data_IF_646313713119
#
_entry.id   IF_646313713119
#
_cell.length_a   1.000
_cell.length_b   1.000
_cell.length_c   1.000
_cell.angle_alpha   90.00
_cell.angle_beta   90.00
_cell.angle_gamma   90.00
#
_symmetry.space_group_name_H-M   'P 1'
#
loop_
_entity.id
_entity.type
_entity.pdbx_description
1 polymer ?
#
# COMPACT_ATOMS: atom_id res chain seq x y z
N UNK A 1 -7.62 13.18 3.78
CA UNK A 1 -8.30 12.25 4.81
C UNK A 1 -8.86 11.31 3.51
N UNK A 2 -7.94 10.03 3.38
CA UNK A 2 -8.36 9.21 2.74
C UNK A 2 -9.38 8.33 2.57
N UNK A 3 -10.49 8.24 4.14
CA UNK A 3 -11.83 7.70 4.01
C UNK A 3 -12.77 8.24 3.68
N UNK A 4 -12.19 9.93 3.55
CA UNK A 4 -13.49 10.83 3.04
C UNK A 4 -13.40 10.64 1.28
N UNK A 5 -12.03 10.21 1.01
CA UNK A 5 -12.23 10.62 -0.51
C UNK A 5 -12.91 9.54 -0.85
N UNK A 6 -12.29 8.56 -0.48
CA UNK A 6 -13.27 7.09 -0.71
C UNK A 6 -14.87 6.94 -0.67
N UNK A 7 -15.56 7.40 0.28
CA UNK A 7 -16.65 7.69 0.13
C UNK A 7 -17.33 8.87 -0.75
N UNK A 8 -16.55 9.50 -0.99
CA UNK A 8 -16.73 10.85 -1.87
C UNK A 8 -16.54 10.08 -3.57
N UNK A 9 -15.75 9.29 -3.74
CA UNK A 9 -15.50 8.41 -5.13
C UNK A 9 -16.83 7.13 -5.24
N UNK A 10 -17.20 6.79 -3.95
CA UNK A 10 -18.09 6.00 -3.77
C UNK A 10 -19.61 6.37 -4.55
N UNK A 11 -19.96 7.91 -4.00
CA UNK A 11 -20.99 8.24 -3.68
C UNK A 11 -21.09 8.78 -5.59
N UNK A 12 -19.90 9.22 -6.28
CA UNK A 12 -19.71 10.05 -7.61
C UNK A 12 -20.10 8.48 -8.46
N UNK A 13 -19.59 7.50 -8.09
CA UNK A 13 -19.60 6.30 -8.84
C UNK A 13 -21.13 6.08 -8.84
N UNK A 14 -22.05 5.71 -7.62
CA UNK A 14 -23.23 5.97 -7.48
C UNK A 14 -24.55 6.82 -8.41
N UNK A 15 -23.98 7.66 -8.45
CA UNK A 15 -24.64 8.71 -9.37
C UNK A 15 -24.28 8.78 -10.49
N UNK A 16 -23.10 8.48 -11.23
CA UNK A 16 -23.02 7.96 -12.79
C UNK A 16 -23.93 6.85 -12.67
N UNK A 17 -23.89 5.83 -12.13
CA UNK A 17 -24.84 4.43 -12.26
C UNK A 17 -26.31 4.88 -12.48
N UNK A 18 -26.84 5.94 -11.70
CA UNK A 18 -28.40 6.62 -11.84
C UNK A 18 -28.21 7.15 -13.45
N UNK A 19 -27.20 8.43 -13.43
CA UNK A 19 -27.61 9.10 -14.71
C UNK A 19 -27.14 7.65 -16.14
N UNK A 20 -26.79 6.66 -16.19
CA UNK A 20 -26.53 5.93 -16.86
C UNK A 20 -28.24 5.09 -17.17
N UNK A 21 -28.15 4.60 -15.87
CA UNK A 21 -29.95 3.97 -15.43
C UNK A 21 -30.86 4.95 -16.39
N UNK A 22 -30.94 6.20 -16.26
CA UNK A 22 -32.12 7.40 -16.27
C UNK A 22 -31.72 7.48 -18.03
N UNK A 23 -30.38 7.55 -18.80
CA UNK A 23 -29.93 7.62 -20.10
C UNK A 23 -30.28 6.67 -21.06
N UNK A 24 -30.01 5.33 -20.59
CA UNK A 24 -30.61 4.28 -21.03
C UNK A 24 -32.38 3.80 -21.34
N UNK A 25 -32.69 4.07 -20.19
CA UNK A 25 -34.35 4.62 -20.23
C UNK A 25 -35.20 5.46 -21.11
N UNK A 26 -34.11 6.29 -21.34
CA UNK A 26 -34.82 7.21 -22.27
C UNK A 26 -34.19 6.94 -23.41
N UNK A 27 -32.83 6.47 -23.91
CA UNK A 27 -32.87 5.90 -24.99
C UNK A 27 -34.02 4.37 -25.50
N UNK A 28 -34.18 4.05 -25.29
CA UNK A 28 -35.35 2.82 -25.06
C UNK A 28 -36.80 3.18 -25.41
N UNK A 29 -37.15 4.68 -24.42
CA UNK A 29 -38.29 5.58 -25.30
C UNK A 29 -38.10 5.79 -26.34
N UNK A 30 -37.45 6.25 -26.71
CA UNK A 30 -36.94 7.11 -27.61
C UNK A 30 -37.04 6.28 -29.13
N UNK A 31 -36.51 4.88 -29.06
CA UNK A 31 -36.03 3.96 -30.39
C UNK A 31 -38.09 3.25 -30.22
N UNK A 32 -38.54 3.39 -29.06
CA UNK A 32 -39.88 3.15 -28.60
C UNK A 32 -40.82 3.73 -29.84
N UNK A 33 -41.07 4.90 -29.59
CA UNK A 33 -41.14 6.37 -30.23
C UNK A 33 -41.26 6.39 -32.14
N UNK A 34 -39.75 5.87 -32.49
CA UNK A 34 -39.18 6.01 -33.49
C UNK A 34 -39.97 4.75 -34.50
N UNK A 35 -40.28 3.61 -33.40
CA UNK A 35 -40.66 2.13 -33.95
C UNK A 35 -42.33 2.21 -34.10
N UNK A 36 -42.90 3.34 -33.22
CA UNK A 36 -44.06 3.19 -33.62
C UNK A 36 -44.52 4.36 -34.72
N UNK A 37 -44.01 5.48 -34.77
CA UNK A 37 -43.91 6.39 -36.27
C UNK A 37 -43.90 5.68 -37.42
N UNK A 38 -42.28 4.28 -37.71
CA UNK A 38 -42.84 3.58 -38.63
C UNK A 38 -43.79 3.05 -38.76
N UNK A 39 -44.26 2.44 -38.37
CA UNK A 39 -45.32 1.83 -38.03
C UNK A 39 -46.61 2.37 -38.20
N UNK A 40 -46.95 3.52 -38.34
CA UNK A 40 -47.78 4.44 -38.44
C UNK A 40 -47.47 4.97 -39.73
N UNK A 41 -46.02 5.49 -40.20
CA UNK A 41 -45.89 5.83 -41.85
C UNK A 41 -46.14 4.64 -42.72
N UNK A 42 -45.74 3.54 -42.70
CA UNK A 42 -45.79 2.02 -43.18
C UNK A 42 -47.60 2.49 -43.63
N UNK A 43 -48.58 2.52 -42.57
CA UNK A 43 -49.72 2.24 -42.50
C UNK A 43 -50.21 3.65 -43.52
N UNK A 44 -49.80 4.50 -43.48
CA UNK A 44 -49.90 5.70 -44.82
C UNK A 44 -49.72 5.72 -45.77
N UNK A 45 -48.55 5.18 -46.19
CA UNK A 45 -47.83 4.52 -47.17
C UNK A 45 -48.85 4.00 -47.53
N UNK A 46 -49.08 2.27 -47.55
CA UNK A 46 -50.27 1.29 -47.75
C UNK A 46 -51.76 2.09 -48.06
N UNK A 47 -52.41 3.11 -46.93
CA UNK A 47 -53.63 3.60 -47.06
C UNK A 47 -53.32 4.51 -48.67
N UNK A 48 -52.38 5.63 -48.77
CA UNK A 48 -52.06 6.12 -50.01
C UNK A 48 -51.86 5.83 -51.09
N UNK A 49 -50.86 4.33 -51.23
CA UNK A 49 -51.27 3.54 -52.33
C UNK A 49 -52.62 2.76 -53.27
N UNK A 50 -53.15 2.35 -51.82
CA UNK A 50 -54.54 1.68 -52.38
C UNK A 50 -55.52 3.14 -52.28
N UNK A 51 -55.32 4.20 -52.14
CA UNK A 51 -56.12 5.18 -52.76
C UNK A 51 -56.01 5.68 -53.79
N UNK A 52 -54.41 5.88 -54.63
CA UNK A 52 -54.03 6.15 -55.78
C UNK A 52 -55.00 5.31 -57.05
N UNK A 53 -55.57 4.40 -57.41
CA UNK A 53 -56.00 3.81 -58.18
C UNK A 53 -57.59 4.45 -58.10
N UNK A 54 -58.05 5.23 -57.21
CA UNK A 54 -59.17 5.76 -56.90
C UNK A 54 -59.33 6.77 -57.67
N UNK A 55 -58.28 7.73 -57.82
CA UNK A 55 -57.90 9.24 -58.10
C UNK A 55 -57.51 9.21 -59.88
N UNK A 56 -57.21 8.44 -60.02
CA UNK A 56 -56.43 8.51 -61.46
C UNK A 56 -58.01 8.02 -62.75
N UNK A 57 -58.81 7.77 -61.83
CA UNK A 57 -60.30 7.08 -62.74
C UNK A 57 -61.21 8.55 -61.97
N UNK A 58 -61.42 9.77 -61.11
CA UNK A 58 -61.97 10.30 -61.01
C UNK A 58 -61.47 11.87 -60.79
N UNK A 59 -60.64 11.92 -61.83
CA UNK A 59 -60.24 13.32 -62.73
C UNK A 59 -60.75 13.23 -64.03
N UNK A 60 -62.32 14.09 -64.45
CA UNK A 60 -62.36 13.99 -65.61
C UNK A 60 -60.87 14.67 -66.50
N UNK A 61 -60.40 14.18 -67.63
CA UNK A 61 -59.11 15.05 -68.54
C UNK A 61 -59.91 16.27 -68.70
N UNK A 62 -58.78 17.24 -68.49
CA UNK A 62 -58.77 19.02 -68.73
C UNK A 62 -59.37 19.25 -69.94
N UNK A 63 -60.13 18.09 -70.64
CA UNK A 63 -60.78 18.32 -72.41
C UNK A 63 -62.26 18.58 -71.92
N UNK A 64 -63.01 17.85 -70.65
CA UNK A 64 -64.32 17.43 -70.70
C UNK A 64 -65.03 19.19 -69.90
N UNK A 65 -63.98 19.87 -69.59
CA UNK A 65 -63.95 21.10 -68.93
C UNK A 65 -64.73 22.19 -70.03
N UNK A 66 -64.67 22.39 -71.44
CA UNK A 66 -64.70 22.62 -72.33
C UNK A 66 -65.98 22.03 -73.26
N UNK A 67 -67.42 22.73 -72.50
CA UNK A 67 -68.36 22.14 -72.58
C UNK A 67 -69.52 23.35 -72.22
N UNK A 68 -69.66 24.57 -72.97
CA UNK A 68 -70.65 25.37 -73.26
C UNK A 68 -71.32 26.22 -71.93
N UNK A 69 -70.29 27.65 -72.11
CA UNK A 69 -70.83 28.70 -71.57
C UNK A 69 -71.51 29.56 -73.01
N UNK A 70 -72.44 29.29 -73.29
CA UNK A 70 -73.42 30.60 -74.41
C UNK A 70 -74.11 31.63 -73.44
N UNK A 71 -73.81 32.55 -73.90
CA UNK A 71 -74.56 33.47 -73.78
C UNK A 71 -75.84 34.30 -72.73
N UNK A 72 -75.46 35.14 -71.97
CA UNK A 72 -76.12 35.92 -71.23
C UNK A 72 -76.33 37.50 -71.52
N UNK A 73 -76.76 37.53 -72.06
CA UNK A 73 -76.96 39.26 -72.92
C UNK A 73 -76.97 40.27 -71.61
N UNK A 74 -75.99 41.32 -71.93
CA UNK A 74 -76.68 42.44 -71.34
C UNK A 74 -76.00 43.73 -71.55
N UNK A 75 -76.56 44.38 -72.92
CA UNK A 75 -76.13 45.62 -73.66
C UNK A 75 -76.58 46.40 -72.98
N UNK A 76 -75.28 46.98 -72.92
CA UNK A 76 -75.59 48.79 -73.00
C UNK A 76 -74.62 49.62 -73.92
N UNK A 77 -75.32 50.32 -74.71
CA UNK A 77 -74.63 50.77 -76.58
C UNK A 77 -73.97 52.05 -76.58
N UNK A 78 -72.50 51.75 -76.12
CA UNK A 78 -71.90 53.43 -76.51
C UNK A 78 -70.50 52.97 -76.72
N UNK A 79 -69.28 51.56 -76.60
CA UNK A 79 -68.74 51.62 -76.93
C UNK A 79 -68.08 50.38 -78.04
N UNK A 80 -67.41 50.98 -78.70
CA UNK A 80 -66.82 50.27 -79.93
C UNK A 80 -66.38 48.97 -79.72
N UNK A 81 -66.70 48.08 -80.31
CA UNK A 81 -66.48 46.59 -79.76
C UNK A 81 -64.95 46.56 -79.68
N UNK A 82 -64.21 46.88 -81.33
CA UNK A 82 -62.73 46.93 -81.55
C UNK A 82 -61.91 47.52 -80.16
N UNK A 83 -62.14 48.34 -79.69
CA UNK A 83 -61.48 49.38 -78.89
C UNK A 83 -61.64 48.67 -77.20
N UNK A 84 -62.54 48.10 -77.63
CA UNK A 84 -62.50 46.88 -76.09
C UNK A 84 -61.62 45.49 -76.08
N UNK A 85 -61.76 44.99 -77.17
CA UNK A 85 -60.43 43.93 -77.51
C UNK A 85 -59.02 44.42 -77.31
N UNK A 86 -59.24 45.47 -77.80
CA UNK A 86 -57.79 45.82 -77.76
C UNK A 86 -57.48 46.81 -76.49
N UNK A 87 -57.61 46.87 -75.25
CA UNK A 87 -57.71 46.99 -74.09
C UNK A 87 -57.56 45.90 -73.53
N UNK A 88 -58.57 45.09 -73.60
CA UNK A 88 -58.25 43.67 -72.78
C UNK A 88 -57.16 42.54 -73.26
N UNK A 89 -56.69 43.09 -74.72
CA UNK A 89 -55.31 42.28 -74.96
C UNK A 89 -53.94 43.16 -74.50
N UNK A 90 -54.00 44.27 -73.82
CA UNK A 90 -53.11 45.15 -73.46
C UNK A 90 -53.30 44.90 -71.67
N UNK A 91 -54.21 44.76 -71.40
CA UNK A 91 -54.41 43.92 -69.68
C UNK A 91 -53.94 42.88 -69.14
N UNK A 92 -54.19 41.60 -70.27
CA UNK A 92 -53.49 40.15 -70.40
C UNK A 92 -52.10 40.37 -70.76
N UNK A 93 -51.60 41.15 -71.76
CA UNK A 93 -50.31 41.65 -71.71
C UNK A 93 -49.07 42.27 -70.45
N UNK A 94 -50.38 42.87 -69.68
CA UNK A 94 -49.61 43.76 -68.62
C UNK A 94 -49.37 43.04 -67.82
N UNK A 95 -50.74 41.62 -67.36
CA UNK A 95 -50.88 40.50 -66.54
C UNK A 95 -49.92 39.41 -66.52
N UNK A 96 -49.39 39.15 -67.96
CA UNK A 96 -48.56 37.89 -68.49
C UNK A 96 -47.04 38.74 -67.97
N UNK A 97 -46.55 39.82 -68.39
CA UNK A 97 -45.62 40.47 -68.05
C UNK A 97 -45.65 40.64 -66.34
N UNK A 98 -46.38 40.81 -65.47
CA UNK A 98 -46.54 40.66 -64.33
C UNK A 98 -46.11 39.22 -63.29
N UNK A 99 -46.81 38.71 -63.94
CA UNK A 99 -46.67 36.91 -63.95
C UNK A 99 -45.48 36.77 -64.47
N UNK A 100 -44.84 36.49 -65.68
CA UNK A 100 -43.53 36.43 -65.82
C UNK A 100 -42.36 37.22 -64.63
N UNK A 101 -42.33 38.32 -64.07
CA UNK A 101 -41.67 39.01 -63.05
C UNK A 101 -41.63 38.05 -61.81
N UNK A 102 -42.77 37.64 -61.25
CA UNK A 102 -42.99 37.05 -60.24
C UNK A 102 -42.39 35.65 -60.28
N UNK A 103 -42.94 34.73 -61.36
CA UNK A 103 -42.20 33.19 -61.65
C UNK A 103 -40.75 33.26 -61.37
N UNK A 104 -40.21 34.44 -62.02
CA UNK A 104 -38.58 34.84 -62.43
C UNK A 104 -38.29 35.35 -60.66
N UNK A 105 -39.16 36.07 -60.16
CA UNK A 105 -38.98 36.18 -58.27
C UNK A 105 -38.90 35.16 -57.37
N UNK A 106 -39.69 34.43 -57.75
CA UNK A 106 -40.17 32.82 -57.02
C UNK A 106 -38.85 31.91 -57.38
N UNK A 107 -38.87 31.77 -58.73
CA UNK A 107 -37.49 30.71 -59.01
C UNK A 107 -36.12 31.09 -58.15
N UNK A 108 -35.79 32.61 -58.22
CA UNK A 108 -34.51 33.33 -57.72
C UNK A 108 -34.83 32.41 -55.78
N UNK A 109 -35.84 32.44 -55.32
CA UNK A 109 -36.16 32.19 -53.90
C UNK A 109 -36.02 31.11 -53.67
N UNK A 110 -36.85 30.00 -54.75
CA UNK A 110 -36.34 28.35 -54.80
C UNK A 110 -34.74 28.39 -54.91
N UNK A 111 -33.90 28.77 -55.92
CA UNK A 111 -32.92 28.13 -55.74
C UNK A 111 -31.99 28.73 -54.97
N UNK A 112 -32.10 29.65 -54.01
CA UNK A 112 -31.55 30.49 -52.61
C UNK A 112 -31.89 29.45 -51.70
N UNK A 113 -33.09 29.00 -51.14
CA UNK A 113 -33.47 28.07 -50.30
C UNK A 113 -33.01 26.79 -50.85
N UNK A 114 -33.12 25.78 -52.09
CA UNK A 114 -32.37 24.99 -52.37
C UNK A 114 -30.90 25.00 -52.04
N UNK A 115 -30.01 25.61 -52.18
CA UNK A 115 -28.62 26.10 -51.79
C UNK A 115 -28.49 25.97 -50.46
N UNK A 116 -29.64 26.64 -49.33
CA UNK A 116 -29.26 26.75 -48.11
C UNK A 116 -29.61 25.69 -47.39
N UNK A 117 -31.12 24.52 -48.29
CA UNK A 117 -31.00 23.21 -47.65
C UNK A 117 -29.28 21.93 -48.45
N UNK A 118 -28.96 22.53 -48.98
CA UNK A 118 -27.34 22.09 -49.55
C UNK A 118 -26.46 22.06 -48.60
N UNK A 119 -25.98 23.69 -48.16
CA UNK A 119 -25.37 23.81 -47.08
C UNK A 119 -25.73 23.29 -46.05
N UNK A 120 -27.10 23.21 -45.25
CA UNK A 120 -27.81 22.40 -43.90
C UNK A 120 -27.46 21.01 -44.01
N UNK A 121 -27.38 20.49 -44.87
CA UNK A 121 -27.07 18.69 -45.79
C UNK A 121 -26.10 18.41 -45.11
N UNK A 122 -24.50 19.61 -46.04
CA UNK A 122 -23.11 19.31 -45.94
C UNK A 122 -22.69 19.61 -44.54
N UNK A 123 -23.82 20.25 -43.61
CA UNK A 123 -23.21 20.71 -42.15
C UNK A 123 -23.67 19.48 -41.70
N UNK A 124 -24.48 18.72 -41.68
CA UNK A 124 -25.19 17.81 -40.86
C UNK A 124 -24.73 16.95 -41.04
N UNK A 125 -24.13 16.52 -42.39
CA UNK A 125 -22.96 15.31 -42.78
C UNK A 125 -21.75 15.30 -42.06
N UNK A 126 -21.24 16.62 -41.73
CA UNK A 126 -19.97 16.70 -41.25
C UNK A 126 -19.95 16.60 -39.84
N UNK A 127 -20.64 16.98 -39.06
CA UNK A 127 -21.28 16.81 -37.97
C UNK A 127 -21.64 15.22 -37.15
N UNK A 128 -22.14 14.88 -38.50
CA UNK A 128 -22.78 13.01 -38.08
C UNK A 128 -20.91 12.22 -38.27
N UNK A 129 -20.51 12.77 -39.16
CA UNK A 129 -18.56 12.37 -38.90
C UNK A 129 -17.78 12.81 -37.79
N UNK A 130 -17.94 14.01 -37.51
CA UNK A 130 -17.35 14.21 -36.07
C UNK A 130 -18.25 13.70 -34.87
N UNK A 131 -19.05 13.79 -34.97
CA UNK A 131 -19.96 12.58 -34.06
C UNK A 131 -19.30 11.27 -33.91
N UNK A 132 -19.15 10.38 -35.02
CA UNK A 132 -18.33 8.78 -35.50
C UNK A 132 -17.47 9.15 -34.90
N UNK A 133 -16.68 9.75 -35.28
CA UNK A 133 -15.33 9.81 -35.05
C UNK A 133 -15.09 10.16 -33.19
N UNK A 134 -15.58 11.08 -32.73
CA UNK A 134 -16.00 10.97 -30.84
C UNK A 134 -16.81 9.42 -30.74
N UNK A 135 -16.96 9.31 -31.23
CA UNK A 135 -17.53 7.75 -30.40
C UNK A 135 -16.81 6.68 -30.65
N UNK A 136 -16.02 6.44 -31.40
CA UNK A 136 -14.95 5.47 -31.80
C UNK A 136 -13.58 5.67 -30.43
N UNK A 137 -13.44 7.46 -30.26
CA UNK A 137 -12.37 8.06 -29.08
C UNK A 137 -12.93 7.39 -28.42
N UNK A 138 -14.47 7.19 -27.55
CA UNK A 138 -14.98 7.14 -26.56
C UNK A 138 -14.73 5.66 -26.45
N UNK A 139 -14.66 4.96 -27.47
CA UNK A 139 -15.07 3.12 -27.34
C UNK A 139 -13.80 2.89 -26.75
N UNK A 140 -13.02 3.47 -27.75
CA UNK A 140 -11.24 3.50 -27.13
C UNK A 140 -10.55 3.27 -26.15
N UNK A 141 -11.15 4.91 -25.30
CA UNK A 141 -10.90 5.25 -24.08
C UNK A 141 -11.72 4.53 -23.05
N UNK A 142 -13.00 3.96 -23.31
CA UNK A 142 -13.69 2.79 -22.52
C UNK A 142 -12.88 1.30 -22.15
N UNK A 143 -12.18 0.80 -23.39
CA UNK A 143 -11.57 -0.38 -23.59
C UNK A 143 -10.22 0.37 -22.64
N UNK A 144 -9.61 1.14 -22.61
CA UNK A 144 -8.34 1.54 -21.83
C UNK A 144 -8.48 1.59 -20.48
N UNK A 145 -9.93 1.91 -20.53
CA UNK A 145 -10.22 2.07 -18.78
C UNK A 145 -10.60 0.70 -18.30
N UNK A 146 -11.03 -0.24 -18.67
CA UNK A 146 -11.40 -1.72 -18.41
C UNK A 146 -10.18 -1.95 -18.31
N UNK A 147 -8.94 -2.28 -18.95
CA UNK A 147 -7.76 -2.73 -18.85
C UNK A 147 -6.67 -2.03 -17.49
N UNK A 148 -6.90 -1.04 -17.54
CA UNK A 148 -6.16 -0.29 -15.90
C UNK A 148 -6.96 -0.51 -15.11
N UNK A 149 -8.31 -0.98 -14.88
CA UNK A 149 -9.22 -1.75 -14.06
C UNK A 149 -8.72 -2.75 -13.51
N UNK A 150 -8.62 -3.93 -14.89
CA UNK A 150 -8.09 -5.09 -14.76
C UNK A 150 -6.52 -4.94 -13.87
N UNK A 151 -5.88 -4.10 -14.37
CA UNK A 151 -4.57 -4.17 -13.89
C UNK A 151 -5.07 -3.18 -12.11
N UNK A 152 -5.49 -2.57 -11.88
CA UNK A 152 -6.00 -2.39 -10.92
C UNK A 152 -5.93 -3.28 -9.64
N UNK A 153 -6.90 -4.11 -9.81
CA UNK A 153 -7.00 -5.63 -9.29
C UNK A 153 -6.40 -6.63 -8.99
N UNK A 154 -5.35 -6.86 -9.86
CA UNK A 154 -4.45 -7.53 -9.99
C UNK A 154 -3.30 -6.74 -9.21
N UNK A 155 -3.02 -5.58 -9.07
CA UNK A 155 -2.20 -4.93 -7.81
C UNK A 155 -2.53 -4.68 -6.96
N UNK A 156 -3.68 -4.79 -6.60
CA UNK A 156 -4.42 -5.04 -5.53
C UNK A 156 -4.37 -6.02 -4.55
N UNK A 157 -4.60 -7.49 -5.38
CA UNK A 157 -4.24 -8.73 -5.75
C UNK A 157 -2.96 -9.71 -5.09
N UNK A 158 -1.93 -8.86 -6.03
CA UNK A 158 -0.60 -8.62 -5.81
C UNK A 158 -0.37 -8.17 -4.54
N UNK A 159 -0.17 -7.19 -3.81
CA UNK A 159 -0.14 -6.23 -3.14
C UNK A 159 -0.66 -7.29 -1.86
N UNK A 160 -1.81 -7.15 -1.65
CA UNK A 160 -2.66 -8.41 -0.64
C UNK A 160 -1.67 -9.46 -0.01
N UNK A 161 -1.53 -10.08 -1.38
CA UNK A 161 -1.11 -11.74 -0.89
C UNK A 161 0.70 -11.40 -0.31
N UNK A 162 1.48 -10.48 -0.92
CA UNK A 162 2.88 -10.00 -0.45
C UNK A 162 2.51 -9.19 1.10
N UNK A 163 1.36 -8.53 1.85
CA UNK A 163 1.19 -8.38 2.79
C UNK A 163 0.85 -9.65 3.67
N UNK A 164 0.32 -10.15 3.31
CA UNK A 164 -0.44 -11.79 4.16
C UNK A 164 1.07 -12.24 4.37
N UNK A 165 1.74 -12.62 3.29
CA UNK A 165 3.27 -13.50 4.15
C UNK A 165 3.84 -12.78 4.57
N UNK A 166 4.27 -11.38 4.75
CA UNK A 166 5.47 -10.44 5.24
C UNK A 166 4.26 -10.66 6.70
N UNK A 167 3.14 -10.44 7.09
CA UNK A 167 2.47 -10.38 8.17
C UNK A 167 2.49 -11.94 9.03
N UNK A 168 2.80 -12.88 8.03
CA UNK A 168 2.81 -14.57 8.30
C UNK A 168 4.23 -14.78 8.90
N UNK A 169 5.26 -14.35 7.98
CA UNK A 169 6.86 -14.25 8.54
C UNK A 169 7.32 -13.95 9.88
N UNK A 170 6.09 -12.38 9.75
CA UNK A 170 6.79 -11.31 10.94
C UNK A 170 6.03 -12.31 12.29
N UNK A 171 5.05 -13.40 12.47
CA UNK A 171 4.55 -13.93 13.50
C UNK A 171 5.31 -14.74 13.41
N UNK A 172 6.52 -15.56 12.55
CA UNK A 172 6.63 -16.31 12.68
C UNK A 172 8.06 -16.46 13.56
N UNK A 173 8.51 -15.54 12.88
CA UNK A 173 10.17 -14.46 13.26
C UNK A 173 9.67 -14.18 15.09
N UNK A 174 8.70 -13.40 15.54
CA UNK A 174 8.41 -13.31 16.46
C UNK A 174 8.48 -14.79 17.58
N UNK A 175 7.64 -15.53 17.39
CA UNK A 175 7.73 -17.08 17.83
C UNK A 175 9.11 -17.97 18.02
N UNK A 176 10.19 -17.53 16.81
CA UNK A 176 11.30 -17.95 17.15
C UNK A 176 12.08 -17.13 18.30
N UNK A 177 11.83 -15.81 18.26
CA UNK A 177 12.47 -15.22 19.32
C UNK A 177 11.91 -15.62 20.42
N UNK A 178 10.58 -15.33 20.74
CA UNK A 178 10.61 -16.01 21.98
C UNK A 178 10.69 -17.28 22.42
N UNK A 179 9.93 -18.44 21.64
CA UNK A 179 10.87 -19.55 22.08
C UNK A 179 12.44 -19.90 22.25
N UNK A 180 13.21 -19.02 21.33
CA UNK A 180 14.92 -18.51 21.74
C UNK A 180 15.25 -18.05 22.98
N UNK A 181 14.52 -16.88 23.36
CA UNK A 181 14.64 -16.47 24.94
C UNK A 181 14.08 -17.51 25.70
N UNK A 182 12.90 -18.20 25.45
CA UNK A 182 12.44 -19.22 26.61
C UNK A 182 13.47 -20.06 26.88
N UNK A 183 14.15 -20.74 25.78
CA UNK A 183 15.22 -21.85 25.84
C UNK A 183 15.92 -21.40 26.63
N UNK A 184 16.70 -19.96 26.00
CA UNK A 184 18.61 -19.23 26.98
C UNK A 184 17.54 -18.98 28.22
N UNK A 185 16.82 -19.10 28.82
CA UNK A 185 16.56 -18.96 30.17
C UNK A 185 16.48 -20.15 30.89
N UNK A 186 16.04 -21.50 30.23
CA UNK A 186 15.77 -22.74 30.63
C UNK A 186 17.48 -22.84 31.01
N UNK A 187 18.09 -22.87 29.62
CA UNK A 187 19.31 -23.21 30.05
C UNK A 187 20.37 -22.54 30.70
N UNK A 188 20.02 -21.14 31.19
CA UNK A 188 20.56 -20.60 32.43
C UNK A 188 20.57 -21.19 33.45
N UNK A 189 19.07 -21.58 33.77
CA UNK A 189 18.52 -21.95 35.10
C UNK A 189 19.01 -23.55 34.97
N UNK A 190 18.67 -24.45 34.07
CA UNK A 190 19.66 -25.83 34.37
C UNK A 190 20.95 -25.29 34.62
N UNK A 191 22.04 -24.24 34.24
CA UNK A 191 23.26 -24.14 34.46
C UNK A 191 23.75 -24.07 35.71
N UNK A 192 22.64 -23.27 36.33
CA UNK A 192 22.75 -22.62 37.44
C UNK A 192 22.31 -23.66 38.70
N UNK A 193 21.42 -24.43 38.33
CA UNK A 193 21.10 -25.70 39.54
C UNK A 193 22.35 -26.95 39.17
N UNK A 194 23.09 -27.18 37.73
CA UNK A 194 24.00 -27.90 37.48
C UNK A 194 24.97 -27.21 38.76
N UNK A 195 25.22 -26.49 38.79
CA UNK A 195 26.87 -25.59 39.12
C UNK A 195 26.21 -25.81 40.82
N UNK A 196 25.38 -25.55 41.47
CA UNK A 196 24.76 -26.33 42.74
C UNK A 196 24.99 -26.91 42.98
N UNK A 197 24.61 -28.19 42.63
CA UNK A 197 25.29 -29.87 42.73
C UNK A 197 26.32 -30.23 42.61
N UNK A 198 27.28 -29.20 41.80
CA UNK A 198 28.42 -29.21 41.82
C UNK A 198 29.64 -28.51 43.14
N UNK A 199 28.80 -27.67 43.40
CA UNK A 199 29.21 -27.24 44.64
C UNK A 199 29.29 -28.00 46.06
N UNK A 200 27.75 -28.72 46.07
CA UNK A 200 27.38 -29.31 47.41
C UNK A 200 27.84 -30.93 47.02
N UNK A 201 27.99 -31.20 45.85
CA UNK A 201 28.05 -32.74 45.76
C UNK A 201 29.80 -33.47 46.01
N UNK A 202 30.11 -32.30 46.87
CA UNK A 202 31.58 -33.37 47.24
C UNK A 202 31.56 -33.10 48.71
N UNK A 203 30.86 -33.97 50.29
CA UNK A 203 31.22 -34.08 51.19
C UNK A 203 32.65 -33.98 51.59
N UNK A 204 33.53 -34.29 50.95
CA UNK A 204 34.96 -34.14 51.45
C UNK A 204 34.84 -32.50 50.99
N UNK A 205 34.82 -31.73 50.34
CA UNK A 205 35.04 -30.02 50.41
C UNK A 205 34.26 -29.63 51.46
N UNK A 206 32.99 -29.69 51.65
CA UNK A 206 32.48 -29.21 52.96
C UNK A 206 32.79 -29.74 54.07
N UNK A 207 33.87 -31.45 54.44
CA UNK A 207 34.24 -31.43 55.70
C UNK A 207 35.70 -30.61 55.60
N UNK A 208 36.43 -30.25 54.66
CA UNK A 208 37.60 -29.69 54.28
C UNK A 208 37.56 -28.24 54.89
N UNK A 209 36.38 -27.66 54.47
CA UNK A 209 35.52 -26.35 54.81
C UNK A 209 35.60 -26.39 56.11
N UNK A 210 35.39 -27.27 56.63
CA UNK A 210 34.47 -27.37 58.36
C UNK A 210 35.94 -27.14 59.14
N UNK A 211 36.82 -28.25 58.58
CA UNK A 211 38.05 -28.11 59.07
C UNK A 211 39.03 -27.23 58.99
N UNK A 212 38.68 -26.83 58.21
CA UNK A 212 39.68 -25.11 58.18
C UNK A 212 39.38 -24.15 59.04
N UNK A 213 37.43 -24.23 59.14
CA UNK A 213 36.85 -23.14 60.34
C UNK A 213 37.40 -24.09 61.34
N UNK A 214 37.45 -24.78 62.11
CA UNK A 214 37.76 -25.93 63.44
C UNK A 214 39.44 -25.12 63.48
N UNK A 215 40.01 -25.37 62.44
CA UNK A 215 41.54 -24.74 62.31
C UNK A 215 42.00 -23.17 63.19
N UNK A 216 40.90 -22.51 62.27
CA UNK A 216 40.78 -21.29 62.63
C UNK A 216 40.27 -20.65 63.85
N UNK A 217 39.22 -21.52 64.51
CA UNK A 217 38.64 -21.06 65.75
C UNK A 217 39.68 -21.59 66.68
N UNK A 218 40.25 -22.76 66.41
CA UNK A 218 41.28 -22.95 67.53
C UNK A 218 42.44 -22.06 67.69
N UNK A 219 42.92 -21.74 66.52
CA UNK A 219 44.29 -20.46 66.21
C UNK A 219 43.57 -19.30 66.99
N UNK A 220 42.72 -19.04 66.75
CA UNK A 220 42.25 -17.73 67.76
C UNK A 220 42.17 -18.12 69.48
N UNK A 221 41.25 -19.40 69.54
CA UNK A 221 41.66 -19.72 70.93
C UNK A 221 42.58 -19.68 71.41
N UNK A 222 43.81 -20.15 70.74
CA UNK A 222 44.60 -20.57 71.55
C UNK A 222 45.54 -18.97 71.35
N UNK A 223 45.24 -17.92 70.80
CA UNK A 223 45.73 -16.64 70.64
C UNK A 223 45.19 -15.93 71.55
N UNK A 224 44.12 -16.28 72.24
CA UNK A 224 43.40 -15.93 73.47
C UNK A 224 43.82 -16.50 74.51
N UNK A 225 44.44 -17.39 74.62
CA UNK A 225 44.62 -18.15 75.30
C UNK A 225 45.76 -17.85 75.97
N UNK A 226 47.14 -17.66 75.06
CA UNK A 226 47.95 -17.16 75.22
C UNK A 226 47.91 -15.78 75.78
N UNK A 227 47.27 -14.49 75.19
CA UNK A 227 46.87 -12.94 75.96
C UNK A 227 46.61 -13.33 76.99
N UNK A 228 45.87 -14.12 77.63
CA UNK A 228 45.19 -14.44 78.70
C UNK A 228 46.01 -15.27 79.95
N UNK A 229 47.24 -16.15 79.37
CA UNK A 229 47.89 -16.56 79.99
C UNK A 229 49.59 -15.26 80.38
N UNK A 230 49.48 -14.63 79.05
CA UNK A 230 50.61 -13.13 79.38
C UNK A 230 49.79 -12.57 80.42
N UNK A 231 48.87 -12.21 80.46
CA UNK A 231 47.86 -11.00 81.42
C UNK A 231 48.04 -11.38 82.83
N UNK A 232 47.50 -12.72 83.25
CA UNK A 232 47.50 -13.25 84.40
C UNK A 232 48.90 -13.34 84.73
N UNK A 233 50.08 -13.74 83.74
CA UNK A 233 51.65 -13.45 84.77
C UNK A 233 52.08 -12.39 84.91
N UNK A 234 51.60 -11.33 83.76
CA UNK A 234 51.70 -9.74 84.24
C UNK A 234 51.21 -9.76 85.50
N UNK A 235 49.68 -9.58 85.63
CA UNK A 235 49.13 -9.52 87.45
C UNK A 235 49.54 -10.28 88.36
N UNK A 236 49.95 -11.66 88.12
CA UNK A 236 50.79 -12.17 89.45
C UNK A 236 52.20 -11.44 89.61
N UNK A 237 52.99 -11.12 88.41
CA UNK A 237 54.06 -10.06 88.81
C UNK A 237 53.98 -9.54 89.70
N UNK A 238 53.09 -8.47 89.26
CA UNK A 238 52.60 -6.81 89.78
C UNK A 238 51.73 -7.35 91.30
N UNK A 239 51.30 -8.82 91.90
CA UNK A 239 50.70 -9.17 92.71
C UNK A 239 51.81 -9.20 93.66
N UNK A 240 53.04 -10.19 93.22
CA UNK A 240 54.14 -10.63 94.01
C UNK A 240 55.34 -9.77 94.67
N UNK A 241 55.48 -8.26 93.87
CA UNK A 241 55.81 -7.11 94.83
C UNK A 241 55.00 -6.25 95.44
N UNK A 242 53.39 -7.09 96.16
CA UNK A 242 52.61 -5.94 96.77
C UNK A 242 51.93 -7.21 97.36
N UNK A 243 52.60 -8.30 98.36
CA UNK A 243 51.93 -8.93 99.60
C UNK A 243 53.25 -10.10 100.36
N UNK A 244 53.76 -9.65 100.92
CA UNK A 244 54.07 -9.91 102.75
C UNK A 244 52.91 -9.93 103.33
N UNK A 245 52.60 -11.13 103.98
CA UNK A 245 51.51 -11.18 105.04
C UNK A 245 50.20 -11.72 105.05
N UNK A 246 50.83 -13.20 105.15
CA UNK A 246 49.17 -13.68 106.37
C UNK A 246 48.01 -14.48 106.23
N UNK A 247 47.48 -14.84 105.58
CA UNK A 247 46.55 -16.02 106.47
C UNK A 247 45.21 -16.17 106.10
N UNK A 248 44.45 -17.14 106.18
CA UNK A 248 43.59 -17.59 106.17
C UNK A 248 41.97 -17.60 106.27
N UNK A 249 41.23 -17.69 105.55
CA UNK A 249 40.59 -19.01 106.38
C UNK A 249 38.89 -19.44 104.69
N UNK A 250 39.31 -20.92 104.63
CA UNK A 250 37.97 -21.71 104.32
C UNK A 250 36.79 -21.50 105.05
N UNK A 251 35.83 -22.33 104.72
CA UNK A 251 35.22 -23.04 104.09
C UNK A 251 34.23 -23.41 102.76
N UNK A 252 33.90 -24.39 102.21
CA UNK A 252 33.19 -24.59 101.38
C UNK A 252 31.90 -25.21 101.68
N UNK A 253 31.22 -26.26 101.10
CA UNK A 253 31.03 -26.15 99.39
C UNK A 253 28.63 -26.31 99.12
N UNK A 254 28.94 -26.16 98.16
CA UNK A 254 27.07 -26.23 97.27
C UNK A 254 27.39 -26.04 95.98
N UNK A 255 26.42 -27.48 95.74
CA UNK A 255 26.34 -27.73 93.91
C UNK A 255 25.60 -27.08 93.00
N UNK A 256 25.59 -26.83 91.96
CA UNK A 256 25.42 -27.36 91.11
C UNK A 256 25.06 -26.13 89.78
N UNK A 257 24.46 -26.54 88.36
CA UNK A 257 24.95 -26.16 87.00
C UNK A 257 24.84 -25.00 86.58
N UNK A 258 25.08 -24.57 85.03
CA UNK A 258 24.71 -23.31 84.36
C UNK A 258 23.62 -23.22 83.75
N UNK A 259 23.34 -21.99 83.54
CA UNK A 259 22.01 -21.71 83.08
C UNK A 259 22.08 -22.01 81.36
N UNK A 260 20.69 -22.10 80.60
CA UNK A 260 20.51 -22.11 79.13
C UNK A 260 20.28 -21.20 78.49
N UNK A 261 20.42 -20.75 77.12
CA UNK A 261 19.74 -19.76 76.53
C UNK A 261 18.38 -19.79 76.12
N UNK A 262 17.75 -19.00 75.66
CA UNK A 262 16.45 -19.42 75.25
C UNK A 262 16.07 -19.92 73.78
N UNK A 263 14.82 -19.93 73.83
CA UNK A 263 14.46 -21.43 72.82
C UNK A 263 14.20 -20.48 71.80
N UNK A 264 14.40 -20.72 70.12
CA UNK A 264 14.04 -20.46 68.45
C UNK A 264 12.94 -21.11 68.46
N UNK A 265 12.33 -20.69 67.51
CA UNK A 265 10.69 -21.37 66.87
C UNK A 265 10.97 -22.30 66.02
N UNK A 266 10.24 -23.66 65.32
CA UNK A 266 10.92 -24.32 64.55
C UNK A 266 10.39 -23.65 62.96
N UNK A 267 11.23 -24.19 62.36
CA UNK A 267 11.39 -24.27 60.74
C UNK A 267 9.79 -24.80 60.24
N UNK A 268 9.28 -24.90 59.45
CA UNK A 268 8.12 -25.10 58.80
C UNK A 268 8.55 -26.14 58.29
N UNK A 269 7.52 -27.27 57.88
CA UNK A 269 7.91 -28.15 57.63
C UNK A 269 7.90 -28.24 55.56
N UNK A 270 9.25 -29.21 55.03
CA UNK A 270 9.15 -29.07 53.74
C UNK A 270 7.81 -29.50 53.08
N UNK A 271 7.78 -28.65 51.51
CA UNK A 271 6.73 -29.52 51.09
C UNK A 271 7.16 -31.00 50.62
N UNK A 272 5.59 -31.47 50.09
CA UNK A 272 6.06 -32.97 49.28
C UNK A 272 6.87 -33.10 47.97
N UNK A 273 7.68 -33.71 47.71
CA UNK A 273 8.46 -33.76 46.92
C UNK A 273 7.38 -34.05 45.97
N UNK A 274 7.71 -32.91 43.99
CA UNK A 274 6.74 -32.94 43.03
C UNK A 274 7.18 -34.52 42.54
N UNK A 275 6.29 -35.12 42.03
CA UNK A 275 5.90 -36.58 41.43
C UNK A 275 6.85 -36.56 40.60
N UNK A 276 7.62 -37.52 39.99
CA UNK A 276 8.61 -37.84 39.12
C UNK A 276 8.19 -37.35 37.65
N UNK A 277 9.08 -36.68 36.88
CA UNK A 277 8.72 -36.73 35.55
C UNK A 277 8.33 -37.99 34.61
N UNK A 278 7.52 -38.74 33.46
CA UNK A 278 7.56 -39.32 33.12
C UNK A 278 8.83 -39.73 32.25
N UNK A 279 9.06 -40.81 32.18
CA UNK A 279 10.66 -41.24 31.32
C UNK A 279 10.69 -40.80 30.11
N UNK A 280 11.41 -40.27 28.95
CA UNK A 280 11.68 -40.26 27.65
C UNK A 280 11.98 -41.04 26.94
N UNK A 281 11.25 -41.08 25.43
CA UNK A 281 11.20 -42.25 24.84
C UNK A 281 12.58 -42.51 24.35
N UNK A 282 12.97 -44.37 24.62
CA UNK A 282 14.34 -44.54 24.55
C UNK A 282 14.62 -44.72 22.61
N UNK A 283 15.37 -44.06 21.76
CA UNK A 283 15.81 -44.13 20.42
C UNK A 283 17.06 -42.77 20.82
N UNK A 284 18.42 -43.60 21.17
CA UNK A 284 19.10 -44.16 20.13
C UNK A 284 20.70 -44.50 20.72
N UNK A 285 20.96 -45.68 20.08
CA UNK A 285 22.27 -46.40 20.88
C UNK A 285 23.44 -45.91 20.58
N UNK A 286 24.49 -45.48 20.93
CA UNK A 286 25.58 -44.74 21.35
C UNK A 286 26.75 -45.54 20.44
N UNK A 287 26.34 -47.29 20.37
CA UNK A 287 27.26 -47.76 19.76
C UNK A 287 27.79 -48.00 18.01
N UNK A 288 26.80 -46.57 17.76
CA UNK A 288 27.37 -45.93 16.29
C UNK A 288 28.47 -45.32 15.77
N UNK A 289 28.43 -44.78 16.92
CA UNK A 289 29.24 -43.58 17.11
C UNK A 289 31.58 -44.22 17.58
N UNK A 290 31.31 -45.36 18.27
CA UNK A 290 32.34 -45.98 18.49
C UNK A 290 33.17 -46.75 17.52
N UNK A 291 32.52 -47.27 16.35
CA UNK A 291 32.67 -48.01 15.49
C UNK A 291 32.91 -47.69 14.65
N UNK A 292 32.73 -45.68 14.16
CA UNK A 292 33.02 -45.14 13.67
C UNK A 292 34.46 -44.34 13.83
N UNK A 293 34.80 -44.39 15.05
CA UNK A 293 36.12 -44.19 15.93
C UNK A 293 37.42 -45.02 15.66
N UNK A 294 36.58 -46.39 15.62
CA UNK A 294 38.09 -47.64 15.44
C UNK A 294 38.34 -47.69 13.96
N UNK A 295 37.73 -47.72 12.99
CA UNK A 295 37.63 -47.87 11.66
C UNK A 295 38.70 -46.51 10.95
N UNK A 296 39.46 -45.67 11.93
CA UNK A 296 40.41 -45.01 11.37
C UNK A 296 41.34 -44.73 11.96
N UNK A 297 42.28 -46.23 12.02
CA UNK A 297 43.78 -45.86 12.57
C UNK A 297 44.28 -47.13 11.75
N UNK A 298 44.51 -46.69 10.52
CA UNK A 298 45.97 -47.92 10.11
C UNK A 298 46.21 -47.02 8.80
N UNK A 299 47.80 -46.26 8.78
CA UNK A 299 48.52 -46.18 7.98
C UNK A 299 49.66 -44.95 7.93
N UNK A 300 50.75 -45.40 8.65
CA UNK A 300 52.09 -44.07 8.67
C UNK A 300 51.92 -43.04 9.24
N UNK A 301 53.46 -42.89 9.91
CA UNK A 301 54.70 -43.01 10.45
C UNK A 301 55.98 -42.37 10.19
N UNK A 302 56.29 -42.57 11.68
CA UNK A 302 57.41 -42.45 12.28
C UNK A 302 57.77 -40.64 12.47
N UNK A 303 57.71 -40.41 13.91
CA UNK A 303 58.43 -39.18 14.45
C UNK A 303 58.50 -39.32 15.76
N UNK A 304 59.44 -39.25 16.32
CA UNK A 304 59.54 -39.16 18.28
C UNK A 304 59.84 -38.02 18.68
N UNK A 305 59.57 -37.54 20.54
CA UNK A 305 59.39 -36.39 20.79
C UNK A 305 59.97 -35.98 21.22
N UNK A 306 59.59 -34.54 21.19
CA UNK A 306 60.52 -33.40 22.55
C UNK A 306 59.62 -32.07 22.21
N UNK A 307 59.10 -32.42 23.89
CA UNK A 307 58.77 -31.03 24.63
C UNK A 307 58.59 -29.59 24.54
N UNK A 308 57.38 -29.09 24.09
CA UNK A 308 57.26 -27.60 24.40
C UNK A 308 55.80 -27.19 24.61
N UNK A 309 55.22 -26.79 25.78
CA UNK A 309 54.08 -26.51 26.39
C UNK A 309 54.06 -24.69 26.64
N UNK A 310 54.06 -24.30 25.52
CA UNK A 310 53.63 -22.65 26.16
C UNK A 310 52.74 -21.80 24.65
N UNK A 311 52.26 -22.66 23.54
CA UNK A 311 51.88 -22.05 22.48
C UNK A 311 50.19 -22.51 22.50
N UNK A 312 49.88 -23.20 22.90
CA UNK A 312 48.11 -23.90 22.86
C UNK A 312 47.24 -23.04 22.88
N UNK A 313 47.64 -22.01 23.94
CA UNK A 313 46.49 -21.49 24.41
C UNK A 313 45.96 -20.36 23.15
N UNK A 314 47.08 -19.58 22.86
CA UNK A 314 46.90 -18.33 21.95
C UNK A 314 46.08 -18.92 20.52
N UNK A 315 46.43 -20.37 20.42
CA UNK A 315 45.84 -20.98 19.08
C UNK A 315 44.34 -21.41 18.82
N UNK A 316 44.25 -21.78 20.29
CA UNK A 316 42.73 -22.45 20.23
C UNK A 316 41.62 -20.93 20.67
N UNK A 317 42.53 -20.13 21.25
CA UNK A 317 41.18 -18.72 21.07
C UNK A 317 41.38 -18.12 20.13
N UNK A 318 42.23 -18.34 18.63
CA UNK A 318 42.14 -17.54 17.48
C UNK A 318 41.24 -18.79 16.75
N UNK A 319 41.09 -20.37 16.77
CA UNK A 319 40.23 -21.07 16.36
C UNK A 319 38.78 -20.63 16.93
N UNK A 320 39.01 -20.27 18.29
CA UNK A 320 36.87 -19.85 18.69
C UNK A 320 37.07 -18.56 18.04
N UNK A 321 37.34 -18.34 17.80
CA UNK A 321 36.99 -16.40 17.20
C UNK A 321 36.07 -16.29 15.56
N UNK A 322 37.67 -17.47 15.17
CA UNK A 322 37.32 -17.65 13.48
C UNK A 322 35.83 -18.41 13.57
N UNK A 323 36.00 -19.70 14.31
CA UNK A 323 34.32 -20.09 14.32
C UNK A 323 33.33 -19.26 14.71
N UNK A 324 33.44 -18.14 15.69
CA UNK A 324 31.70 -17.61 16.40
C UNK A 324 32.19 -16.57 15.12
N UNK A 325 32.94 -15.80 14.38
CA UNK A 325 33.17 -15.17 13.45
C UNK A 325 32.32 -15.59 11.99
N UNK A 326 32.61 -17.34 11.55
CA UNK A 326 31.81 -17.79 10.65
C UNK A 326 30.72 -18.10 10.66
N UNK A 327 30.06 -18.37 12.05
CA UNK A 327 29.14 -18.63 12.75
C UNK A 327 27.84 -17.17 12.46
N UNK A 328 28.67 -16.30 13.09
CA UNK A 328 27.99 -14.99 12.81
C UNK A 328 27.74 -15.05 11.64
N UNK A 329 28.75 -14.73 10.47
CA UNK A 329 28.25 -14.71 8.92
C UNK A 329 27.35 -15.62 8.31
N UNK A 330 27.21 -16.95 8.51
CA UNK A 330 26.39 -17.99 8.84
C UNK A 330 24.87 -17.36 9.46
N UNK A 331 24.93 -16.97 9.78
CA UNK A 331 23.45 -16.18 10.89
C UNK A 331 23.03 -14.74 9.86
N UNK A 332 23.93 -13.91 9.63
CA UNK A 332 23.78 -12.73 8.94
C UNK A 332 23.53 -13.26 7.53
N UNK A 333 24.03 -14.19 6.90
CA UNK A 333 23.34 -14.65 5.27
C UNK A 333 22.26 -15.56 5.51
N UNK A 334 21.59 -16.06 6.66
CA UNK A 334 20.65 -16.51 7.04
C UNK A 334 20.40 -18.24 6.15
N UNK A 335 19.66 -19.14 6.93
CA UNK A 335 19.98 -20.26 6.51
C UNK A 335 18.73 -20.79 5.67
N UNK A 336 19.03 -20.75 4.18
CA UNK A 336 18.42 -21.52 3.27
C UNK A 336 17.59 -22.58 3.64
N UNK A 337 16.66 -22.41 3.98
CA UNK A 337 15.20 -23.63 4.24
C UNK A 337 14.85 -23.89 2.99
N UNK A 338 14.87 -25.26 3.00
CA UNK A 338 14.48 -26.14 1.78
C UNK A 338 12.99 -25.83 2.05
N UNK A 339 12.24 -25.92 1.37
CA UNK A 339 10.81 -26.42 1.66
C UNK A 339 10.43 -27.39 1.65
N UNK A 340 10.23 -27.81 3.00
CA UNK A 340 9.97 -29.65 3.63
C UNK A 340 8.00 -29.61 2.87
N UNK A 341 8.31 -30.40 1.39
CA UNK A 341 7.47 -30.92 1.37
C UNK A 341 6.68 -32.26 2.32
N UNK A 342 5.43 -31.85 2.50
CA UNK A 342 4.90 -32.65 3.92
C UNK A 342 4.98 -33.95 3.37
N UNK A 343 5.32 -34.87 3.95
CA UNK A 343 5.23 -36.83 3.43
C UNK A 343 4.05 -36.96 4.33
N UNK A 344 2.94 -37.11 3.35
CA UNK A 344 1.84 -38.36 3.36
C UNK A 344 1.23 -39.07 4.97
N UNK A 345 0.27 -38.90 5.28
CA UNK A 345 -0.80 -40.04 5.30
C UNK A 345 -1.30 -39.38 4.01
N UNK A 346 -1.43 -40.88 3.47
CA UNK A 346 -2.61 -41.57 2.28
C UNK A 346 -3.25 -40.96 1.79
N UNK A 347 -3.38 -39.60 0.20
CA UNK A 347 -4.64 -39.55 -0.55
C UNK A 347 -5.21 -40.09 -0.99
N UNK A 348 -6.26 -40.04 -0.96
CA UNK A 348 -7.78 -40.17 -1.24
C UNK A 348 -7.74 -39.43 -3.00
N UNK A 349 -8.27 -40.20 -3.99
CA UNK A 349 -7.92 -39.52 -5.20
C UNK A 349 -8.09 -38.70 -5.96
N UNK A 350 -9.13 -36.97 -5.33
CA UNK A 350 -9.96 -35.92 -5.29
C UNK A 350 -8.89 -35.05 -5.36
N UNK A 351 -7.46 -35.07 -4.41
CA UNK A 351 -6.56 -34.23 -4.42
C UNK A 351 -5.30 -34.05 -5.75
N UNK A 352 -5.34 -34.53 -6.43
CA UNK A 352 -4.52 -34.29 -7.70
C UNK A 352 -4.61 -33.32 -8.63
N UNK A 353 -5.84 -32.94 -8.20
CA UNK A 353 -5.98 -31.27 -8.99
C UNK A 353 -5.99 -30.16 -9.10
N UNK A 354 -5.41 -30.17 -7.09
CA UNK A 354 -5.38 -28.84 -6.41
C UNK A 354 -3.63 -28.78 -6.24
N UNK A 355 -2.78 -29.39 -6.54
CA UNK A 355 -1.12 -29.58 -6.26
C UNK A 355 -0.47 -29.35 -7.93
N UNK A 356 -1.17 -29.58 -8.90
CA UNK A 356 -0.74 -29.12 -9.68
C UNK A 356 -0.28 -27.35 -10.58
N UNK A 357 -1.09 -26.73 -8.97
CA UNK A 357 -1.02 -25.19 -9.66
C UNK A 357 -0.04 -24.10 -9.07
N UNK A 358 0.80 -24.80 -8.10
CA UNK A 358 1.92 -24.19 -7.85
C UNK A 358 3.64 -24.47 -8.48
N UNK A 359 3.21 -25.09 -9.23
CA UNK A 359 4.18 -25.12 -9.92
C UNK A 359 3.70 -24.58 -11.47
N UNK A 360 3.07 -23.65 -11.81
CA UNK A 360 2.82 -22.72 -13.02
C UNK A 360 3.05 -21.73 -13.14
N UNK A 361 4.61 -21.38 -12.74
CA UNK A 361 5.04 -19.71 -12.71
C UNK A 361 5.15 -19.71 -14.39
N UNK A 362 4.25 -19.68 -15.13
CA UNK A 362 3.68 -19.03 -16.73
C UNK A 362 3.34 -18.25 -16.84
N UNK A 363 3.55 -17.07 -17.29
CA UNK A 363 3.18 -15.93 -17.91
C UNK A 363 1.28 -15.66 -17.11
N UNK A 364 1.08 -15.76 -15.64
CA UNK A 364 0.73 -14.53 -16.11
C UNK A 364 1.34 -13.06 -15.74
N UNK A 365 1.09 -12.43 -17.04
CA UNK A 365 1.37 -11.13 -17.39
C UNK A 365 1.54 -10.36 -15.66
N UNK A 366 2.25 -10.10 -15.13
CA UNK A 366 2.55 -9.15 -13.83
C UNK A 366 1.49 -8.18 -14.20
N UNK A 367 1.25 -7.43 -13.08
CA UNK A 367 0.40 -6.80 -13.00
C UNK A 367 1.09 -5.51 -13.87
N UNK A 368 2.37 -5.17 -13.21
CA UNK A 368 3.19 -3.84 -14.48
C UNK A 368 3.60 -4.40 -15.37
N UNK A 369 3.59 -5.24 -16.21
CA UNK A 369 3.79 -6.09 -17.40
C UNK A 369 2.55 -5.38 -18.35
N UNK A 370 1.45 -5.91 -18.18
CA UNK A 370 -0.01 -4.92 -18.84
C UNK A 370 0.29 -3.63 -18.27
N UNK A 371 0.38 -3.42 -17.06
CA UNK A 371 -0.02 -2.05 -17.19
C UNK A 371 1.47 -0.75 -17.75
N UNK A 372 2.46 -1.43 -18.20
CA UNK A 372 3.37 -0.72 -19.21
C UNK A 372 2.69 -1.05 -20.70
N UNK A 373 2.23 -2.19 -21.27
CA UNK A 373 1.51 -2.26 -22.42
C UNK A 373 0.41 -1.24 -22.80
N UNK A 374 -0.36 -1.18 -21.20
CA UNK A 374 -1.17 -0.12 -21.22
C UNK A 374 -0.72 1.75 -21.45
N UNK A 375 0.20 1.58 -20.96
CA UNK A 375 0.88 2.86 -21.03
C UNK A 375 1.34 3.36 -22.31
N UNK A 376 2.15 2.32 -22.80
CA UNK A 376 2.42 2.74 -24.01
C UNK A 376 1.32 2.89 -25.15
N UNK A 377 0.09 1.52 -24.89
CA UNK A 377 -1.00 2.31 -26.07
C UNK A 377 -1.23 3.88 -25.89
N UNK A 378 -1.42 4.16 -24.71
CA UNK A 378 -2.25 5.57 -24.14
C UNK A 378 -1.17 6.49 -24.44
N UNK A 379 0.19 6.17 -24.93
CA UNK A 379 1.61 7.60 -25.14
C UNK A 379 1.45 7.69 -26.58
N UNK A 380 1.40 6.24 -27.03
CA UNK A 380 1.34 6.07 -28.79
C UNK A 380 0.06 7.34 -29.17
N UNK A 381 -1.05 7.36 -28.56
CA UNK A 381 -2.37 7.64 -28.92
C UNK A 381 -1.96 9.24 -29.45
N UNK A 382 -2.61 9.40 -30.38
CA UNK A 382 -2.11 11.61 -30.72
C UNK A 382 -3.15 11.69 -30.25
N UNK A 383 -4.02 11.79 -29.23
CA UNK A 383 -5.40 12.39 -28.43
C UNK A 383 -4.69 13.20 -27.58
N UNK A 384 -3.18 13.28 -27.56
CA UNK A 384 -2.78 14.36 -26.07
C UNK A 384 -2.28 15.61 -27.44
N UNK A 385 -3.51 16.19 -27.57
CA UNK A 385 -3.29 17.60 -28.53
C UNK A 385 -3.99 18.30 -29.52
N UNK A 386 -4.56 19.20 -28.84
CA UNK A 386 -5.73 20.19 -29.81
C UNK A 386 -4.26 20.57 -30.85
N UNK A 387 -4.39 20.25 -31.99
CA UNK A 387 -3.83 21.14 -32.94
C UNK A 387 -4.56 22.30 -33.46
N UNK A 388 -3.80 23.45 -32.29
CA UNK A 388 -4.00 24.65 -32.40
C UNK A 388 -2.75 24.76 -33.76
N UNK A 389 -3.51 24.89 -34.83
CA UNK A 389 -3.02 25.07 -36.45
C UNK A 389 -2.16 26.43 -35.48
N UNK A 390 -0.83 26.45 -35.80
CA UNK A 390 0.14 27.38 -35.71
C UNK A 390 1.26 27.57 -36.03
N UNK A 391 1.21 28.18 -37.53
CA UNK A 391 2.65 28.49 -38.42
C UNK A 391 4.05 28.57 -37.56
N UNK A 392 4.69 27.99 -38.04
CA UNK A 392 6.44 28.30 -37.82
C UNK A 392 6.59 29.72 -37.12
N UNK A 393 7.39 29.57 -36.35
CA UNK A 393 8.41 30.78 -35.61
C UNK A 393 7.68 31.85 -35.18
N UNK A 394 7.43 31.90 -33.72
CA UNK A 394 7.98 32.87 -32.84
C UNK A 394 7.77 32.27 -31.23
N UNK A 395 9.72 32.10 -30.73
CA UNK A 395 9.04 31.63 -29.34
C UNK A 395 8.69 32.70 -28.33
N UNK A 396 7.72 32.31 -27.92
CA UNK A 396 7.13 33.14 -26.85
C UNK A 396 7.30 33.77 -25.92
N UNK A 397 7.25 34.55 -25.62
CA UNK A 397 8.24 35.76 -24.07
C UNK A 397 7.79 35.03 -23.11
N UNK A 398 7.00 34.11 -22.72
CA UNK A 398 7.19 33.10 -21.69
C UNK A 398 7.93 31.97 -21.91
N UNK A 399 8.30 31.57 -23.12
CA UNK A 399 9.37 30.26 -23.01
C UNK A 399 10.35 30.79 -22.76
N UNK A 400 10.93 32.49 -23.46
CA UNK A 400 12.12 33.10 -22.95
C UNK A 400 12.20 33.50 -21.54
N UNK A 401 11.02 33.40 -20.54
CA UNK A 401 11.31 33.85 -19.03
C UNK A 401 11.36 32.47 -18.17
N UNK A 402 10.55 30.95 -18.94
CA UNK A 402 10.67 29.99 -18.49
C UNK A 402 12.18 29.28 -18.79
N UNK A 403 12.66 29.50 -19.46
CA UNK A 403 14.29 29.31 -19.75
C UNK A 403 14.90 30.26 -18.84
N UNK A 404 14.85 31.17 -18.99
CA UNK A 404 16.00 32.32 -18.03
C UNK A 404 15.68 32.03 -16.45
N UNK A 405 14.23 31.48 -15.86
CA UNK A 405 13.96 31.24 -15.00
C UNK A 405 14.83 29.74 -14.59
N UNK A 406 15.03 28.09 -15.30
CA UNK A 406 15.20 27.63 -15.68
C UNK A 406 17.28 27.73 -15.40
N UNK A 407 17.28 28.20 -16.09
CA UNK A 407 19.06 28.92 -16.21
C UNK A 407 19.64 30.27 -14.67
N UNK A 408 18.70 30.26 -14.15
CA UNK A 408 18.83 31.12 -12.83
C UNK A 408 18.92 29.61 -11.65
N UNK A 409 18.16 28.85 -11.71
CA UNK A 409 18.31 27.54 -10.64
C UNK A 409 19.16 26.56 -10.40
N UNK A 410 19.95 27.20 -11.69
CA UNK A 410 21.16 26.17 -12.11
C UNK A 410 22.67 26.84 -11.17
N UNK A 411 22.72 28.28 -11.15
CA UNK A 411 23.68 28.72 -10.95
C UNK A 411 23.79 28.80 -9.71
N UNK A 412 24.71 28.14 -8.60
CA UNK A 412 25.33 28.17 -7.45
C UNK A 412 26.16 29.44 -6.97
N UNK A 413 25.97 30.71 -7.35
CA UNK A 413 26.76 32.01 -6.66
C UNK A 413 25.64 32.86 -6.68
N UNK A 414 24.42 32.67 -6.51
CA UNK A 414 23.54 34.03 -6.54
C UNK A 414 23.00 33.93 -5.54
N UNK A 415 22.81 32.82 -4.63
CA UNK A 415 22.14 32.48 -3.03
C UNK A 415 22.88 33.52 -2.14
N UNK A 416 23.45 34.17 -2.25
CA UNK A 416 24.89 34.48 -1.21
C UNK A 416 24.38 35.84 -1.35
N UNK A 417 23.82 36.40 -2.11
CA UNK A 417 23.95 38.35 -2.45
C UNK A 417 22.42 38.30 -2.20
N UNK A 418 21.30 37.18 -2.35
CA UNK A 418 20.12 37.68 -1.69
C UNK A 418 19.87 37.68 0.21
N UNK A 419 20.45 36.77 0.42
CA UNK A 419 20.54 36.75 1.96
C UNK A 419 21.37 38.14 2.54
N UNK A 420 22.65 38.68 2.12
CA UNK A 420 22.61 40.14 2.51
C UNK A 420 22.17 41.12 2.23
N UNK A 421 21.10 41.11 1.34
CA UNK A 421 20.41 42.34 0.94
C UNK A 421 19.20 42.15 1.84
N UNK A 422 18.67 41.43 1.93
CA UNK A 422 17.78 41.19 3.10
C UNK A 422 18.19 41.53 4.32
N UNK A 423 19.00 41.78 4.78
CA UNK A 423 20.01 41.98 5.99
C UNK A 423 19.70 43.33 6.05
N UNK A 424 19.67 44.40 5.29
CA UNK A 424 19.80 45.80 5.30
C UNK A 424 19.00 46.41 5.45
N UNK A 425 17.55 45.78 4.76
CA UNK A 425 16.40 46.82 4.28
C UNK A 425 15.35 46.57 5.65
N UNK A 426 15.89 46.13 7.30
CA UNK A 426 14.68 46.37 8.51
C UNK A 426 15.36 47.51 9.18
N UNK A 427 15.25 48.81 9.00
CA UNK A 427 15.33 49.46 10.17
C UNK A 427 14.09 50.54 9.50
N UNK A 428 13.70 50.50 8.73
CA UNK A 428 12.39 51.48 8.31
C UNK A 428 10.65 51.37 8.31
N UNK A 429 10.99 49.66 8.70
CA UNK A 429 9.01 49.60 8.67
C UNK A 429 9.03 49.13 9.78
N UNK A 430 9.62 49.26 10.79
CA UNK A 430 8.95 49.35 12.32
C UNK A 430 8.23 50.58 12.36
N UNK A 431 8.65 51.78 12.34
CA UNK A 431 8.28 53.32 12.39
C UNK A 431 7.14 53.58 11.94
N UNK A 432 6.25 52.78 10.66
CA UNK A 432 5.36 53.40 10.34
C UNK A 432 3.81 52.54 11.19
N UNK A 433 4.37 51.25 11.87
CA UNK A 433 3.25 50.84 12.81
C UNK A 433 3.39 51.61 14.07
N UNK A 434 4.04 52.49 14.50
CA UNK A 434 4.34 52.59 15.81
C UNK A 434 3.53 54.45 15.94
N UNK A 435 3.53 54.74 14.64
CA UNK A 435 2.53 56.00 14.77
C UNK A 435 1.16 55.87 14.26
N UNK A 436 0.81 55.00 13.79
CA UNK A 436 -0.87 54.31 13.69
C UNK A 436 -1.61 53.99 15.16
N UNK A 437 -0.91 53.81 16.34
CA UNK A 437 -1.22 53.29 17.40
C UNK A 437 -1.63 53.74 18.33
N UNK A 438 -1.15 55.67 18.48
CA UNK A 438 -1.68 56.27 18.74
C UNK A 438 -2.65 57.79 18.78
N UNK A 439 -3.51 57.28 17.31
CA UNK A 439 -4.30 58.19 17.29
C UNK A 439 -5.85 57.55 17.55
N UNK A 440 -5.97 56.89 18.17
CA UNK A 440 -7.57 56.10 18.56
C UNK A 440 -7.83 55.48 19.75
N UNK A 441 -7.70 56.62 20.80
CA UNK A 441 -8.30 56.81 21.81
C UNK A 441 -8.58 58.20 22.32
N UNK A 442 -9.63 59.04 21.88
CA UNK A 442 -10.32 59.82 22.22
C UNK A 442 -12.08 59.94 21.79
N UNK A 443 -12.52 60.15 21.99
CA UNK A 443 -14.09 60.42 21.43
C UNK A 443 -15.27 58.84 20.67
N UNK A 444 -16.70 58.75 21.65
CA UNK A 444 -16.82 59.14 22.84
C UNK A 444 -18.40 57.84 22.37
N UNK A 445 -18.94 57.75 23.53
CA UNK A 445 -19.66 57.58 24.18
C UNK A 445 -20.25 56.89 25.52
#
# INVERSE_FOLDING_TARGET
DPQRECQRLTAERDEAERQLKHIKRGKIKTVAKECELNCENRKLKYLSLSSRPCLDELLPSISDCISQEEETDTREPGSDPFSHYKQQVKDLQETVSSLLEEKKQLTCQLQNQQRQIEELTALTEKEQAEMKELYKTIEQQSKTIKRFNRVSMMATHEYENMKEQLDLEQSLRQKAETYAHEMMVKQKEANRQSMILLQQGDPSIQLIKALEDVASVTKTLEEERIQHQEKVGETSGLQEERRSCVSASSPSPGTAPPPAPPPQPPPPPPPPPPPPPPPPPSRCNPLSSLIAIMRKSSKGGKGTPKLEQATVNEAVDEVKVKAVNEMMERIKHGVVLRPVKSQDTKPSPVAAAAAAAAVEEKHQESAMEELKGILETVKKSPSRGFQEVVHAKKDSELEVILRRRRKQACDPDTEGKRINAALQEEPMKLKCIHLLSNSSTDAEC
#
